data_IF_339610228278
#
_entry.id   IF_339610228278
#
_cell.length_a   1.000
_cell.length_b   1.000
_cell.length_c   1.000
_cell.angle_alpha   90.00
_cell.angle_beta   90.00
_cell.angle_gamma   90.00
#
_symmetry.space_group_name_H-M   'P 1'
#
loop_
_entity.id
_entity.type
_entity.pdbx_description
1 polymer ?
#
# COMPACT_ATOMS: atom_id res chain seq x y z
N UNK A 1 9.44 -18.07 6.81
CA UNK A 1 9.66 -18.59 5.21
C UNK A 1 10.35 -17.58 4.45
N UNK A 2 10.60 -16.39 4.74
CA UNK A 2 11.55 -15.46 3.72
C UNK A 2 12.79 -15.79 4.37
N UNK A 3 13.43 -15.98 5.53
CA UNK A 3 14.54 -16.28 6.16
C UNK A 3 15.48 -17.33 5.16
N UNK A 4 14.58 -18.05 4.60
CA UNK A 4 15.03 -19.75 4.63
C UNK A 4 15.81 -19.33 2.88
N UNK A 5 15.64 -18.32 2.19
CA UNK A 5 15.98 -17.90 0.77
C UNK A 5 17.16 -16.79 0.89
N UNK A 6 17.97 -16.71 0.96
CA UNK A 6 18.90 -15.47 1.19
C UNK A 6 19.71 -15.27 0.45
N UNK A 7 19.59 -15.47 -1.37
CA UNK A 7 20.48 -15.84 -2.38
C UNK A 7 21.33 -14.97 -2.73
N UNK A 8 21.25 -13.49 -1.85
CA UNK A 8 22.67 -12.57 -1.70
C UNK A 8 22.90 -11.93 -0.71
N UNK A 9 24.12 -11.27 -0.44
CA UNK A 9 24.30 -10.17 0.49
C UNK A 9 23.72 -9.25 0.56
N UNK A 10 22.94 -8.51 -0.25
CA UNK A 10 21.77 -7.68 -0.55
C UNK A 10 20.71 -7.82 0.05
N UNK A 11 20.15 -8.84 -0.27
CA UNK A 11 18.92 -9.54 0.10
C UNK A 11 19.11 -10.10 1.91
N UNK A 12 20.37 -10.16 2.16
CA UNK A 12 20.41 -10.35 3.59
C UNK A 12 20.22 -9.30 4.21
N UNK A 13 20.95 -8.50 4.02
CA UNK A 13 21.03 -7.01 4.36
C UNK A 13 19.34 -5.96 4.79
N UNK A 14 18.88 -6.31 3.24
CA UNK A 14 17.44 -5.40 3.48
C UNK A 14 16.23 -6.47 4.56
N UNK A 15 16.88 -7.75 4.29
CA UNK A 15 15.72 -8.84 5.65
C UNK A 15 16.18 -8.59 6.79
N UNK A 16 16.65 -8.11 7.24
CA UNK A 16 17.85 -8.35 8.31
C UNK A 16 17.02 -6.65 9.22
N UNK A 17 17.14 -5.49 7.69
CA UNK A 17 16.79 -4.38 7.99
C UNK A 17 14.73 -4.28 8.48
N UNK A 18 14.26 -5.06 7.35
CA UNK A 18 12.98 -5.41 7.70
C UNK A 18 12.44 -6.33 8.54
N UNK A 19 13.04 -7.07 9.34
CA UNK A 19 12.82 -7.67 10.43
C UNK A 19 13.28 -6.36 11.91
N UNK A 20 14.21 -5.88 11.81
CA UNK A 20 14.77 -5.09 12.82
C UNK A 20 13.54 -4.04 12.78
N UNK A 21 12.73 -3.24 11.79
CA UNK A 21 11.52 -2.37 11.69
C UNK A 21 10.61 -3.11 11.95
N UNK A 22 10.23 -4.44 11.68
CA UNK A 22 9.26 -5.11 12.13
C UNK A 22 9.03 -5.19 13.71
N UNK A 23 10.14 -5.24 14.74
CA UNK A 23 10.34 -5.91 15.80
C UNK A 23 9.79 -4.48 16.87
N UNK A 24 10.37 -2.87 15.91
CA UNK A 24 9.96 -1.81 16.51
C UNK A 24 8.50 -1.59 16.48
N UNK A 25 7.97 -1.98 15.21
CA UNK A 25 6.32 -1.81 15.27
C UNK A 25 5.73 -2.60 15.99
N UNK A 26 6.04 -4.47 15.70
CA UNK A 26 5.52 -4.94 17.21
C UNK A 26 5.51 -4.73 18.73
N UNK A 27 6.30 -3.66 19.07
CA UNK A 27 6.71 -3.40 20.67
C UNK A 27 5.71 -2.52 20.98
N UNK A 28 5.21 -1.27 19.62
CA UNK A 28 4.51 -0.21 19.85
C UNK A 28 3.41 -0.99 19.39
N UNK A 29 2.99 -1.77 18.84
CA UNK A 29 1.66 -2.22 18.38
C UNK A 29 1.03 -3.20 19.99
N UNK A 30 2.41 -4.13 20.84
CA UNK A 30 1.77 -4.38 22.32
C UNK A 30 1.57 -3.57 23.11
N UNK A 31 1.71 -2.44 22.88
CA UNK A 31 1.47 -1.47 24.08
C UNK A 31 0.10 -0.66 24.62
N UNK A 32 -0.09 -0.15 25.35
CA UNK A 32 -1.43 0.59 25.59
C UNK A 32 -1.74 1.95 24.61
N UNK A 33 -2.96 1.84 23.68
CA UNK A 33 -2.83 2.54 23.08
C UNK A 33 -3.32 4.27 23.40
N UNK A 34 -2.35 5.01 23.02
CA UNK A 34 -2.48 6.70 23.37
C UNK A 34 -1.54 7.15 22.17
N UNK A 35 -2.23 8.29 21.85
CA UNK A 35 -1.81 9.54 21.31
C UNK A 35 -0.04 9.70 20.77
N UNK A 36 0.78 9.35 22.22
CA UNK A 36 2.08 9.61 21.86
C UNK A 36 2.33 8.65 21.08
N UNK A 37 2.09 6.86 21.36
CA UNK A 37 2.07 6.01 21.37
C UNK A 37 1.88 5.73 19.30
N UNK A 38 0.80 6.15 19.35
CA UNK A 38 0.27 6.15 17.26
C UNK A 38 1.58 7.10 16.85
N UNK A 39 1.76 8.59 17.12
CA UNK A 39 2.54 9.31 16.48
C UNK A 39 3.81 8.52 16.73
N UNK A 40 4.67 7.13 17.60
CA UNK A 40 5.55 6.25 17.49
C UNK A 40 5.49 5.09 16.74
N UNK A 41 3.91 4.90 16.74
CA UNK A 41 3.59 3.97 15.30
C UNK A 41 3.85 4.24 14.14
N UNK A 42 3.68 5.40 13.81
CA UNK A 42 4.01 6.41 12.69
C UNK A 42 5.41 6.04 12.17
N UNK A 43 5.92 6.55 12.61
CA UNK A 43 7.21 6.71 12.19
C UNK A 43 8.04 5.03 12.39
N UNK A 44 7.42 4.42 12.72
CA UNK A 44 7.96 2.92 12.68
C UNK A 44 7.53 2.47 11.62
N UNK A 45 6.17 2.20 11.75
CA UNK A 45 5.55 1.99 10.00
C UNK A 45 6.13 2.58 9.06
N UNK A 46 6.68 3.46 8.81
CA UNK A 46 6.63 4.80 7.70
C UNK A 46 8.44 3.38 7.48
N UNK A 47 8.99 3.68 8.47
CA UNK A 47 10.51 2.66 8.35
C UNK A 47 10.36 0.93 8.26
N UNK A 48 9.16 0.34 8.30
CA UNK A 48 8.90 -0.70 8.23
C UNK A 48 8.60 -1.04 6.50
N UNK A 49 7.77 0.38 5.92
CA UNK A 49 6.75 -0.44 4.42
C UNK A 49 8.66 0.13 3.56
N UNK A 50 9.21 0.73 3.65
CA UNK A 50 10.52 1.40 3.71
C UNK A 50 11.23 0.45 3.44
N UNK A 51 11.22 -0.44 4.07
CA UNK A 51 12.52 -1.52 4.22
C UNK A 51 11.41 -2.63 4.07
N UNK A 52 10.41 -3.55 3.87
CA UNK A 52 9.97 -3.99 2.86
C UNK A 52 10.01 -4.00 1.67
N UNK A 53 9.97 -2.27 0.98
CA UNK A 53 10.03 -2.40 -0.32
C UNK A 53 11.16 -2.65 -0.64
N UNK A 54 12.65 -2.38 0.12
CA UNK A 54 13.50 -2.76 0.10
C UNK A 54 14.10 -3.52 -0.49
N UNK A 55 13.06 -4.87 0.40
CA UNK A 55 13.72 -5.93 1.29
C UNK A 55 12.98 -6.79 -0.88
N UNK A 56 12.04 -6.50 -1.21
CA UNK A 56 11.15 -6.62 -2.27
C UNK A 56 12.21 -6.61 -3.54
N UNK A 57 12.52 -5.43 -3.58
CA UNK A 57 13.91 -4.89 -4.57
C UNK A 57 14.89 -5.64 -5.16
N UNK A 58 15.58 -6.03 -3.46
CA UNK A 58 16.62 -6.95 -3.55
C UNK A 58 16.43 -8.32 -3.70
N UNK A 59 15.31 -8.70 -3.63
CA UNK A 59 14.97 -10.20 -4.29
C UNK A 59 14.32 -9.98 -5.88
N UNK A 60 13.69 -9.16 -6.70
CA UNK A 60 13.73 -8.61 -8.10
C UNK A 60 14.67 -8.82 -8.31
N UNK A 61 16.09 -8.06 -8.10
CA UNK A 61 17.49 -7.76 -8.27
C UNK A 61 18.12 -9.09 -8.13
N UNK A 62 18.11 -10.10 -7.33
CA UNK A 62 18.74 -11.11 -7.06
C UNK A 62 18.08 -12.07 -8.11
N UNK A 63 16.77 -11.94 -8.75
CA UNK A 63 15.89 -12.86 -9.46
C UNK A 63 16.27 -12.38 -10.89
N UNK A 64 17.02 -10.89 -11.27
CA UNK A 64 17.33 -10.63 -12.64
C UNK A 64 16.44 -10.39 -13.29
N UNK A 65 16.74 -10.82 -14.86
CA UNK A 65 15.33 -10.27 -16.15
C UNK A 65 14.06 -10.61 -15.88
N UNK A 66 13.37 -11.72 -14.81
CA UNK A 66 12.28 -12.18 -14.73
C UNK A 66 11.72 -11.70 -13.66
N UNK A 67 12.18 -10.27 -13.33
CA UNK A 67 11.62 -9.29 -12.43
C UNK A 67 10.86 -8.52 -12.97
N UNK A 68 9.45 -9.07 -13.60
CA UNK A 68 8.22 -8.35 -14.19
C UNK A 68 8.14 -7.21 -13.72
N UNK A 69 7.91 -6.07 -14.78
CA UNK A 69 6.95 -4.56 -14.38
C UNK A 69 5.64 -4.70 -13.57
N UNK A 70 5.01 -5.81 -14.02
CA UNK A 70 4.03 -6.18 -12.95
C UNK A 70 3.91 -6.38 -11.86
N UNK A 71 4.91 -6.83 -11.42
CA UNK A 71 5.56 -6.98 -9.70
C UNK A 71 5.57 -5.73 -9.12
N UNK A 72 6.15 -4.60 -9.87
CA UNK A 72 5.96 -3.33 -9.87
C UNK A 72 4.67 -2.64 -9.45
N UNK A 73 3.53 -2.77 -10.29
CA UNK A 73 2.56 -2.48 -9.96
C UNK A 73 1.58 -3.08 -9.14
N UNK A 74 1.64 -4.42 -9.05
CA UNK A 74 1.08 -5.11 -7.64
C UNK A 74 1.82 -4.50 -6.46
N UNK A 75 3.15 -4.18 -6.24
CA UNK A 75 3.55 -3.26 -5.15
C UNK A 75 3.21 -1.82 -4.91
N UNK A 76 3.21 -1.19 -5.89
CA UNK A 76 1.84 0.00 -5.75
C UNK A 76 1.47 0.24 -5.37
N UNK A 77 0.04 -0.88 -6.28
CA UNK A 77 -1.14 -1.09 -5.35
C UNK A 77 -1.44 -1.67 -4.06
N UNK A 78 -0.92 -2.16 -3.46
CA UNK A 78 -0.81 -3.00 -2.55
C UNK A 78 -0.02 -1.51 -1.28
N UNK A 79 0.68 -0.42 -1.79
CA UNK A 79 1.15 0.45 -1.02
C UNK A 79 0.54 1.37 -1.02
N UNK A 80 -0.77 1.73 -2.19
CA UNK A 80 -1.87 2.78 -2.30
C UNK A 80 -3.10 2.43 -1.15
N UNK A 81 -3.09 1.02 -0.74
CA UNK A 81 -4.36 0.58 -0.07
C UNK A 81 -4.10 0.53 1.34
N UNK A 82 -2.67 0.21 1.98
CA UNK A 82 -2.09 0.41 2.81
C UNK A 82 -1.67 1.72 3.41
N UNK A 83 -1.76 2.91 2.38
CA UNK A 83 -1.55 3.82 2.51
C UNK A 83 -2.68 5.05 3.02
N UNK A 84 -4.08 4.68 2.42
CA UNK A 84 -5.31 4.64 2.92
C UNK A 84 -5.64 4.24 4.17
N UNK A 85 -5.53 3.24 4.55
CA UNK A 85 -5.63 2.65 5.86
C UNK A 85 -4.93 3.48 6.89
N UNK A 86 -3.71 3.67 6.67
CA UNK A 86 -2.78 4.47 7.34
C UNK A 86 -3.38 5.88 8.10
N UNK A 87 -3.62 6.52 6.96
CA UNK A 87 -3.61 7.89 6.99
C UNK A 87 -5.27 8.44 7.75
N UNK A 88 -6.49 7.02 7.04
CA UNK A 88 -7.37 6.95 7.77
C UNK A 88 -7.25 6.67 9.53
N UNK A 89 -6.47 6.33 10.07
CA UNK A 89 -6.24 5.80 11.23
C UNK A 89 -5.56 7.24 12.31
N UNK A 90 -4.83 7.74 11.35
CA UNK A 90 -4.13 9.11 11.60
C UNK A 90 -5.34 9.71 12.00
N UNK A 91 -6.29 10.42 11.22
CA UNK A 91 -7.17 11.24 11.20
C UNK A 91 -8.47 10.84 12.54
N UNK A 92 -8.68 9.51 12.99
CA UNK A 92 -9.12 9.48 14.25
C UNK A 92 -8.66 9.57 15.05
N UNK A 93 -7.14 9.94 15.20
CA UNK A 93 -6.22 10.04 16.48
C UNK A 93 -6.05 11.20 16.14
N UNK A 94 -7.07 12.58 15.53
CA UNK A 94 -6.46 13.76 15.19
C UNK A 94 -4.97 14.08 14.66
N UNK A 95 -4.15 13.36 14.25
CA UNK A 95 -2.65 13.20 14.02
C UNK A 95 -2.39 13.87 12.44
N UNK A 96 -2.18 14.82 11.97
CA UNK A 96 -1.23 15.85 10.76
C UNK A 96 -2.92 15.69 9.67
N UNK A 97 -4.04 16.53 10.42
CA UNK A 97 -5.56 16.04 10.07
C UNK A 97 -5.45 16.14 8.32
N UNK A 98 -5.11 17.33 8.06
CA UNK A 98 -5.06 18.31 6.71
C UNK A 98 -3.56 17.74 5.78
N UNK A 99 -2.49 17.02 5.94
CA UNK A 99 -1.87 16.09 5.07
C UNK A 99 -2.02 14.61 5.32
N UNK A 100 -2.92 14.28 6.40
CA UNK A 100 -3.57 12.78 5.89
C UNK A 100 -4.37 12.58 5.07
N UNK A 101 -5.72 13.96 5.28
CA UNK A 101 -6.73 13.79 4.08
C UNK A 101 -6.56 13.93 3.06
N UNK A 102 -5.67 14.67 2.27
CA UNK A 102 -4.88 14.83 1.25
C UNK A 102 -4.27 13.51 0.53
N UNK A 103 -3.34 12.85 1.38
CA UNK A 103 -2.64 11.98 1.17
C UNK A 103 -3.61 10.32 0.78
N UNK A 104 -4.95 10.25 1.81
CA UNK A 104 -6.08 10.11 1.59
C UNK A 104 -6.88 9.86 0.30
N UNK A 105 -6.94 10.74 -0.37
CA UNK A 105 -7.31 11.37 -1.26
C UNK A 105 -6.48 10.92 -2.66
N UNK A 106 -5.33 11.63 -2.38
CA UNK A 106 -4.46 10.89 -3.43
C UNK A 106 -3.98 9.57 -3.66
N UNK A 107 -4.45 8.67 -2.80
CA UNK A 107 -3.99 7.71 -2.28
C UNK A 107 -5.48 6.33 -3.48
N UNK A 108 -6.57 7.45 -2.90
CA UNK A 108 -7.72 6.90 -3.52
C UNK A 108 -7.46 6.99 -5.16
N UNK A 109 -7.43 8.28 -5.72
CA UNK A 109 -7.76 8.55 -6.75
C UNK A 109 -6.38 8.26 -7.91
N UNK A 110 -5.33 7.39 -7.31
CA UNK A 110 -4.51 6.75 -8.17
C UNK A 110 -4.79 5.27 -8.08
N UNK A 111 -5.37 4.79 -6.74
CA UNK A 111 -6.03 3.48 -7.12
C UNK A 111 -6.84 3.21 -8.42
N UNK A 112 -7.76 4.36 -8.27
CA UNK A 112 -9.12 3.85 -9.12
C UNK A 112 -8.76 4.17 -10.06
N UNK A 113 -8.00 5.04 -10.22
CA UNK A 113 -7.12 5.37 -12.01
C UNK A 113 -6.68 4.22 -12.71
N UNK A 114 -5.55 3.30 -12.04
CA UNK A 114 -5.10 2.29 -12.40
C UNK A 114 -6.27 1.16 -12.77
N UNK A 115 -7.23 0.58 -11.45
CA UNK A 115 -8.23 -0.43 -12.05
C UNK A 115 -9.09 0.18 -12.95
N UNK A 116 -9.72 1.28 -12.84
CA UNK A 116 -10.55 2.02 -14.37
C UNK A 116 -9.55 2.01 -15.53
N UNK A 117 -8.32 1.60 -15.96
CA UNK A 117 -7.38 1.29 -16.46
C UNK A 117 -7.34 0.06 -17.21
N UNK A 118 -7.50 -0.63 -16.29
CA UNK A 118 -7.20 -1.99 -16.30
C UNK A 118 -8.81 -2.71 -17.03
N UNK A 119 -9.53 -2.08 -15.99
CA UNK A 119 -10.76 -2.64 -16.63
C UNK A 119 -11.51 -2.11 -18.22
N UNK A 120 -11.04 -1.11 -18.53
CA UNK A 120 -10.84 -0.65 -20.05
C UNK A 120 -10.22 -0.74 -20.96
N UNK A 121 -9.21 -1.53 -20.68
CA UNK A 121 -8.12 -2.26 -21.56
C UNK A 121 -8.59 -3.06 -22.60
N UNK A 122 -8.27 -2.97 -23.69
CA UNK A 122 -8.95 -4.00 -24.83
C UNK A 122 -7.69 -4.98 -25.00
N UNK A 123 -6.75 -4.78 -24.28
CA UNK A 123 -5.33 -5.65 -24.07
C UNK A 123 -5.79 -6.98 -22.86
N UNK A 124 -6.47 -6.78 -21.83
CA UNK A 124 -7.21 -7.52 -20.65
C UNK A 124 -8.17 -8.70 -21.11
N UNK A 125 -6.97 -9.81 -20.50
CA UNK A 125 -7.67 -11.02 -20.84
C UNK A 125 -9.21 -11.05 -19.98
N UNK A 126 -9.90 -11.98 -20.50
CA UNK A 126 -11.28 -12.21 -19.86
C UNK A 126 -11.43 -12.37 -18.48
N UNK A 127 -10.07 -12.78 -18.00
CA UNK A 127 -9.83 -13.76 -16.42
C UNK A 127 -9.01 -12.17 -15.84
N UNK A 128 -8.59 -11.32 -16.60
CA UNK A 128 -7.88 -10.29 -15.94
C UNK A 128 -9.40 -9.35 -15.42
N UNK A 129 -9.73 -9.29 -16.67
CA UNK A 129 -11.46 -8.89 -16.69
C UNK A 129 -12.00 -9.11 -15.23
N UNK A 130 -12.02 -10.04 -15.06
CA UNK A 130 -13.32 -10.88 -13.81
C UNK A 130 -12.29 -10.65 -12.44
N UNK A 131 -11.41 -10.37 -12.48
CA UNK A 131 -9.80 -10.38 -10.96
C UNK A 131 -10.44 -8.48 -11.11
N UNK A 132 -10.27 -7.65 -11.75
CA UNK A 132 -10.31 -6.13 -11.89
C UNK A 132 -12.20 -5.97 -11.26
N UNK A 133 -12.88 -6.62 -11.84
CA UNK A 133 -14.41 -6.36 -11.35
C UNK A 133 -14.60 -7.32 -10.48
N UNK A 134 -13.87 -7.60 -9.67
CA UNK A 134 -13.90 -8.60 -8.23
C UNK A 134 -13.29 -7.35 -7.44
N UNK A 135 -11.75 -6.78 -7.56
CA UNK A 135 -11.56 -5.55 -6.93
C UNK A 135 -12.20 -4.76 -6.75
N UNK A 136 -12.72 -4.11 -7.93
CA UNK A 136 -13.71 -3.20 -7.89
C UNK A 136 -15.00 -3.55 -6.86
N UNK A 137 -15.83 -4.56 -6.57
CA UNK A 137 -16.88 -4.99 -5.78
C UNK A 137 -16.44 -4.97 -4.02
N UNK A 138 -15.00 -5.23 -4.07
CA UNK A 138 -14.22 -4.98 -2.57
C UNK A 138 -14.18 -3.31 -2.64
N UNK A 139 -13.77 -2.57 -3.54
CA UNK A 139 -13.30 -1.36 -3.38
C UNK A 139 -14.22 -0.79 -2.98
N UNK A 140 -15.58 -0.50 -3.60
CA UNK A 140 -16.41 0.21 -3.62
C UNK A 140 -16.63 0.34 -1.63
N UNK A 141 -17.68 -0.66 -1.10
CA UNK A 141 -17.53 -0.46 0.25
C UNK A 141 -16.47 -0.09 1.34
N UNK A 142 -15.41 -0.51 0.56
CA UNK A 142 -14.39 0.47 1.10
C UNK A 142 -13.95 1.65 1.30
N UNK A 143 -14.27 2.16 -0.02
CA UNK A 143 -14.25 3.59 -0.24
C UNK A 143 -15.24 4.16 0.17
N UNK A 144 -16.69 3.83 0.57
CA UNK A 144 -17.59 3.86 1.11
C UNK A 144 -16.88 4.78 2.38
N UNK A 145 -16.72 3.48 3.16
CA UNK A 145 -16.43 4.15 4.55
C UNK A 145 -15.16 5.12 4.97
N UNK A 146 -14.10 4.73 3.96
CA UNK A 146 -12.96 5.21 4.37
C UNK A 146 -13.36 7.08 4.00
N UNK A 147 -14.55 7.40 3.48
CA UNK A 147 -14.89 8.92 3.45
C UNK A 147 -16.40 9.38 3.65
N UNK A 148 -17.00 8.42 4.54
CA UNK A 148 -18.41 8.45 4.95
C UNK A 148 -18.36 9.63 6.08
N UNK A 149 -17.67 10.19 6.94
CA UNK A 149 -17.11 10.85 7.70
C UNK A 149 -15.69 11.73 8.06
N UNK A 150 -15.70 13.09 8.42
CA UNK A 150 -14.54 14.09 8.70
C UNK A 150 -14.92 13.74 10.77
N UNK A 151 -15.73 13.62 10.93
CA UNK A 151 -15.86 13.67 12.54
C UNK A 151 -15.02 12.40 13.35
N UNK A 152 -13.81 12.81 14.25
CA UNK A 152 -13.05 11.78 14.33
C UNK A 152 -13.67 10.87 15.69
N UNK A 153 -15.05 10.96 16.25
CA UNK A 153 -15.79 9.65 17.26
C UNK A 153 -16.03 8.95 15.84
N UNK A 154 -16.76 9.33 14.93
CA UNK A 154 -17.42 8.78 13.67
C UNK A 154 -16.51 7.56 13.20
N UNK A 155 -15.22 8.14 12.46
CA UNK A 155 -14.28 7.57 12.24
C UNK A 155 -13.68 6.59 13.00
N UNK A 156 -13.51 6.55 14.59
CA UNK A 156 -12.86 5.77 15.15
C UNK A 156 -14.05 4.74 15.46
N UNK A 157 -15.11 4.63 15.36
CA UNK A 157 -16.60 3.73 15.29
C UNK A 157 -15.93 2.70 14.08
N UNK A 158 -15.95 3.43 12.85
CA UNK A 158 -15.68 2.58 11.71
C UNK A 158 -14.42 2.09 11.58
N UNK A 159 -13.52 2.60 12.21
CA UNK A 159 -11.72 1.80 12.36
C UNK A 159 -11.82 0.51 12.09
N UNK A 160 -12.98 -0.44 12.76
CA UNK A 160 -12.42 -2.00 12.59
C UNK A 160 -12.99 -2.35 11.29
N UNK A 161 -14.04 -1.93 10.78
CA UNK A 161 -14.19 -1.67 9.37
C UNK A 161 -13.89 -1.43 8.04
N UNK A 162 -13.37 -0.53 8.55
CA UNK A 162 -12.39 0.02 7.43
C UNK A 162 -11.16 -0.88 7.46
N UNK A 163 -10.58 -1.33 8.56
CA UNK A 163 -9.16 -2.48 8.81
C UNK A 163 -9.84 -3.66 7.40
N UNK A 164 -10.98 -4.13 8.59
CA UNK A 164 -11.58 -5.63 7.36
C UNK A 164 -11.49 -5.55 6.03
N UNK A 165 -12.64 -4.27 5.57
CA UNK A 165 -12.19 -3.86 4.00
C UNK A 165 -11.21 -3.55 3.41
N UNK A 166 -9.87 -2.64 4.03
CA UNK A 166 -8.88 -2.66 3.57
C UNK A 166 -8.29 -4.04 3.31
N UNK A 167 -8.22 -5.44 4.66
CA UNK A 167 -7.94 -6.64 4.00
C UNK A 167 -8.49 -7.23 2.97
N UNK A 168 -9.51 -7.18 2.82
CA UNK A 168 -10.14 -7.64 1.75
C UNK A 168 -10.42 -6.88 0.15
N UNK A 169 -9.97 -5.92 0.17
CA UNK A 169 -9.16 -5.05 -1.32
C UNK A 169 -7.93 -5.61 -1.21
N UNK A 170 -7.15 -5.57 -0.16
CA UNK A 170 -5.51 -6.28 -0.56
C UNK A 170 -5.52 -7.73 -0.99
N UNK A 171 -6.21 -8.06 -0.55
CA UNK A 171 -6.23 -9.77 -0.95
C UNK A 171 -6.64 -10.06 -2.24
N UNK A 172 -7.55 -9.21 -2.62
CA UNK A 172 -8.76 -9.59 -4.13
C UNK A 172 -7.15 -9.01 -5.29
N UNK A 173 -6.91 -7.53 -4.84
CA UNK A 173 -5.95 -6.92 -5.36
C UNK A 173 -4.81 -8.11 -5.61
N UNK A 174 -4.25 -8.72 -5.46
CA UNK A 174 -2.66 -9.09 -4.75
C UNK A 174 -3.16 -10.40 -5.37
N UNK A 175 -4.48 -11.21 -5.46
CA UNK A 175 -4.75 -12.32 -6.62
C UNK A 175 -4.93 -12.01 -8.07
N UNK A 176 -5.41 -10.09 -8.22
CA UNK A 176 -5.39 -9.91 -10.33
C UNK A 176 -3.99 -9.54 -10.31
N UNK A 177 -2.91 -8.86 -9.06
CA UNK A 177 -1.78 -8.54 -9.46
C UNK A 177 -0.81 -9.55 -9.51
N UNK A 178 -0.99 -10.95 -8.82
CA UNK A 178 -0.40 -12.30 -9.48
C UNK A 178 -0.89 -12.79 -10.75
N UNK A 179 -2.37 -12.68 -11.36
CA UNK A 179 -2.36 -12.97 -12.71
C UNK A 179 -2.10 -12.18 -13.71
N UNK A 180 -1.94 -10.59 -13.17
CA UNK A 180 -1.50 -9.65 -14.40
C UNK A 180 0.28 -10.08 -14.60
N UNK A 181 0.87 -10.58 -13.45
CA UNK A 181 2.52 -10.87 -13.83
C UNK A 181 2.54 -12.52 -14.59
N UNK A 182 1.51 -13.49 -14.23
CA UNK A 182 1.60 -14.62 -14.65
C UNK A 182 1.13 -14.45 -16.50
N UNK A 183 0.10 -13.38 -16.80
CA UNK A 183 0.13 -13.59 -17.90
C UNK A 183 0.78 -11.93 -18.96
N UNK A 184 2.01 -11.87 -18.28
CA UNK A 184 2.96 -10.96 -18.57
C UNK A 184 2.05 -9.70 -19.30
N UNK A 185 1.19 -9.40 -18.51
CA UNK A 185 0.04 -8.12 -18.87
C UNK A 185 0.20 -6.57 -18.31
N UNK A 186 1.16 -6.75 -16.68
CA UNK A 186 0.90 -6.13 -16.21
C UNK A 186 1.95 -4.84 -16.55
N UNK A 187 2.92 -4.85 -17.62
CA UNK A 187 3.86 -3.86 -18.14
C UNK A 187 2.66 -2.84 -19.20
N UNK A 188 1.94 -3.69 -20.19
CA UNK A 188 1.55 -3.23 -21.09
C UNK A 188 0.59 -2.28 -21.08
N UNK A 189 -0.39 -2.85 -19.71
CA UNK A 189 -1.49 -2.32 -18.88
C UNK A 189 -1.35 -0.80 -18.59
N UNK A 190 -0.15 -0.87 -18.26
CA UNK A 190 -0.16 0.27 -17.14
C UNK A 190 0.84 1.87 -17.49
N UNK A 191 1.76 0.91 -18.55
CA UNK A 191 2.98 1.94 -19.27
C UNK A 191 2.29 3.01 -20.03
N UNK A 192 0.59 3.13 -19.86
CA UNK A 192 0.22 4.79 -20.30
C UNK A 192 0.60 5.16 -19.44
N UNK A 193 1.68 5.95 -18.94
CA UNK A 193 1.63 6.69 -17.53
C UNK A 193 0.36 8.05 -17.26
N UNK A 194 0.24 8.02 -16.36
CA UNK A 194 -0.05 9.69 -16.06
C UNK A 194 1.15 10.21 -15.02
N UNK A 195 1.63 11.40 -15.38
CA UNK A 195 2.63 12.15 -15.00
C UNK A 195 3.31 11.59 -13.48
N UNK A 196 4.55 10.96 -13.89
CA UNK A 196 5.40 11.06 -12.08
C UNK A 196 6.01 12.32 -12.16
N UNK A 197 5.68 12.71 -11.21
CA UNK A 197 6.56 13.78 -10.16
C UNK A 197 5.63 14.17 -9.35
N UNK A 198 5.34 14.32 -8.29
CA UNK A 198 5.49 15.36 -7.10
C UNK A 198 6.34 14.45 -5.91
N UNK A 199 7.94 15.02 -6.44
CA UNK A 199 8.69 14.76 -5.33
C UNK A 199 8.56 14.67 -3.99
N UNK A 200 8.35 13.99 -3.64
CA UNK A 200 7.85 13.97 -1.86
C UNK A 200 8.95 13.58 -0.68
N UNK A 201 10.42 14.24 -1.27
CA UNK A 201 11.56 14.58 -0.66
C UNK A 201 11.37 15.90 -0.09
N UNK A 202 10.51 16.64 -1.06
CA UNK A 202 10.50 18.17 -0.54
C UNK A 202 9.34 18.34 0.63
N UNK A 203 8.78 17.49 1.11
CA UNK A 203 7.83 17.39 2.16
C UNK A 203 8.16 17.22 3.37
N UNK A 204 9.11 16.27 3.24
CA UNK A 204 9.71 15.92 4.39
C UNK A 204 10.74 16.75 5.32
N UNK A 205 11.09 18.01 4.70
CA UNK A 205 11.75 19.11 5.29
C UNK A 205 10.25 20.46 5.85
N UNK A 206 9.13 20.10 5.84
CA UNK A 206 8.17 21.33 6.10
C UNK A 206 7.09 20.79 7.20
N UNK A 207 7.38 19.43 7.65
CA UNK A 207 6.58 18.94 8.96
C UNK A 207 7.24 19.02 10.32
N UNK A 208 8.56 19.53 10.39
CA UNK A 208 8.88 20.25 11.80
C UNK A 208 8.99 21.68 11.78
N UNK A 209 8.00 22.09 11.58
CA UNK A 209 8.08 23.56 11.90
C UNK A 209 6.68 23.41 12.54
#
# INVERSE_FOLDING_TARGET
>A
MLKAFQPTPKVRTAVAALASAWEQCRVLLSAAPSKQGAVALYDANEALQQAAHSAGLAYEDAAGAAADRSTSVAGRQHMLLQRMAKFYFYRTWELYDAPADMELHLSRAHFTAVLNQIERSSLASAQVKAGAAQVRREWEPYQQVLFASQDPVKMRRDAARVAELSERVVAVAENLAARLVMEGQGARLVAREVPQSVDMSVFSGRILK
#
